data_IF_679273490720
#
_entry.id   IF_679273490720
#
_cell.length_a   1.000
_cell.length_b   1.000
_cell.length_c   1.000
_cell.angle_alpha   90.00
_cell.angle_beta   90.00
_cell.angle_gamma   90.00
#
_symmetry.space_group_name_H-M   'P 1'
#
loop_
_entity.id
_entity.type
_entity.pdbx_description
1 polymer ?
#
# COMPACT_ATOMS: atom_id res chain seq x y z
N UNK A 1 -21.90 39.60 -63.36
CA UNK A 1 -21.22 39.30 -61.60
C UNK A 1 -22.05 38.12 -61.28
N UNK A 2 -22.07 36.72 -60.99
CA UNK A 2 -20.97 35.98 -60.57
C UNK A 2 -20.85 36.13 -58.87
N UNK A 3 -21.36 35.42 -57.86
CA UNK A 3 -21.69 34.08 -58.07
C UNK A 3 -21.22 33.35 -56.52
N UNK A 4 -21.89 32.38 -56.39
CA UNK A 4 -21.37 31.43 -54.75
C UNK A 4 -21.54 31.97 -53.48
N UNK A 5 -22.30 31.87 -52.45
CA UNK A 5 -22.10 30.54 -51.30
C UNK A 5 -20.63 30.67 -50.89
N UNK A 6 -20.94 30.81 -49.59
CA UNK A 6 -20.46 30.40 -48.24
C UNK A 6 -21.33 30.51 -47.23
N UNK A 7 -22.36 29.38 -46.97
CA UNK A 7 -22.55 28.85 -45.91
C UNK A 7 -21.81 28.07 -45.32
N UNK A 8 -21.42 28.63 -44.40
CA UNK A 8 -20.28 27.52 -43.07
C UNK A 8 -20.79 27.46 -41.93
N UNK A 9 -21.65 26.69 -41.63
CA UNK A 9 -22.20 26.16 -40.13
C UNK A 9 -21.12 25.74 -39.33
N UNK A 10 -21.39 26.52 -38.57
CA UNK A 10 -21.22 26.17 -36.99
C UNK A 10 -22.31 25.59 -36.43
N UNK A 11 -23.07 24.56 -36.34
CA UNK A 11 -23.53 23.83 -35.32
C UNK A 11 -22.69 22.64 -34.56
N UNK A 12 -21.86 23.53 -33.90
CA UNK A 12 -21.04 22.95 -32.43
C UNK A 12 -22.76 22.46 -31.50
N UNK A 13 -23.31 21.61 -32.21
CA UNK A 13 -23.17 19.62 -31.06
C UNK A 13 -22.31 20.48 -29.59
N UNK A 14 -23.70 20.75 -28.88
CA UNK A 14 -23.98 21.18 -27.72
C UNK A 14 -23.97 19.65 -27.21
N UNK A 15 -23.31 18.15 -27.20
CA UNK A 15 -23.60 16.97 -27.01
C UNK A 15 -22.65 17.50 -25.73
N UNK A 16 -23.28 18.29 -24.56
CA UNK A 16 -22.98 18.03 -22.92
C UNK A 16 -23.19 16.16 -22.76
N UNK A 17 -22.01 15.38 -23.17
CA UNK A 17 -22.10 14.38 -22.49
C UNK A 17 -22.31 14.52 -20.99
N UNK A 18 -23.12 14.43 -20.51
CA UNK A 18 -23.22 14.38 -19.37
C UNK A 18 -22.66 13.24 -18.08
N UNK A 19 -21.37 13.86 -18.18
CA UNK A 19 -20.21 13.31 -17.04
C UNK A 19 -21.20 13.03 -15.77
N UNK A 20 -21.44 11.72 -15.36
CA UNK A 20 -21.92 11.95 -14.22
C UNK A 20 -21.58 12.75 -12.91
N UNK A 21 -22.31 13.53 -12.90
CA UNK A 21 -21.69 13.97 -11.22
C UNK A 21 -20.69 13.67 -10.32
N UNK A 22 -19.24 13.76 -10.75
CA UNK A 22 -18.41 12.88 -9.94
C UNK A 22 -18.97 12.63 -8.43
N UNK A 23 -18.94 11.54 -7.82
CA UNK A 23 -19.48 11.25 -6.30
C UNK A 23 -18.17 12.22 -5.43
N UNK A 24 -19.05 13.21 -4.91
CA UNK A 24 -18.45 13.85 -3.93
C UNK A 24 -17.17 12.67 -3.29
N UNK A 25 -16.26 13.26 -2.50
CA UNK A 25 -15.42 12.86 -1.65
C UNK A 25 -16.11 12.14 -0.28
N UNK A 26 -15.97 11.31 0.54
CA UNK A 26 -16.89 10.57 1.87
C UNK A 26 -16.07 11.84 2.82
N UNK A 27 -16.68 12.01 3.85
CA UNK A 27 -16.43 12.98 5.01
C UNK A 27 -15.89 12.40 5.98
N UNK A 28 -16.47 10.56 6.07
CA UNK A 28 -16.20 9.85 7.14
C UNK A 28 -16.27 8.59 6.29
N UNK A 29 -15.17 7.95 6.73
CA UNK A 29 -14.81 6.48 6.89
C UNK A 29 -15.86 5.41 6.91
N UNK A 30 -16.81 4.43 6.36
CA UNK A 30 -17.88 3.39 6.46
C UNK A 30 -17.47 2.53 5.58
N UNK A 31 -18.42 1.58 5.70
CA UNK A 31 -18.46 0.57 5.05
C UNK A 31 -18.80 0.62 3.42
N UNK A 32 -18.34 0.77 2.27
CA UNK A 32 -18.75 0.92 1.04
C UNK A 32 -18.64 2.68 0.88
N UNK A 33 -17.78 3.22 1.66
CA UNK A 33 -17.57 5.02 1.45
C UNK A 33 -16.93 4.87 0.43
N UNK A 34 -15.57 4.10 -0.09
CA UNK A 34 -15.05 4.40 -1.54
C UNK A 34 -14.37 5.69 -1.35
N UNK A 35 -13.95 5.79 -0.06
CA UNK A 35 -12.90 7.02 -0.36
C UNK A 35 -11.47 6.81 -1.64
N UNK A 36 -11.65 8.06 -2.47
CA UNK A 36 -10.89 7.93 -3.70
C UNK A 36 -9.98 8.33 -3.28
N UNK A 37 -8.83 7.44 -3.35
CA UNK A 37 -7.33 7.92 -3.39
C UNK A 37 -6.54 8.37 -4.21
N UNK A 38 -7.54 8.49 -5.53
CA UNK A 38 -6.45 9.25 -6.31
C UNK A 38 -6.89 11.18 -6.14
N UNK A 39 -8.01 11.18 -5.66
CA UNK A 39 -8.59 12.97 -5.82
C UNK A 39 -7.99 13.10 -4.51
N UNK A 40 -7.54 12.28 -3.25
CA UNK A 40 -6.49 13.39 -2.26
C UNK A 40 -5.63 14.17 -2.58
N UNK A 41 -5.93 15.50 -1.91
CA UNK A 41 -5.16 16.91 -1.98
C UNK A 41 -4.38 16.96 -0.46
N UNK A 42 -4.19 16.28 0.23
CA UNK A 42 -3.31 16.43 1.50
C UNK A 42 -3.84 17.50 2.45
N UNK A 43 -5.65 18.06 2.07
CA UNK A 43 -6.02 18.57 3.34
C UNK A 43 -7.70 18.11 3.79
N UNK A 44 -7.21 16.91 3.74
CA UNK A 44 -8.63 15.76 4.12
C UNK A 44 -8.70 16.31 6.15
N UNK A 45 -9.76 16.23 6.40
CA UNK A 45 -9.64 16.52 8.10
C UNK A 45 -10.00 15.42 8.47
N UNK A 46 -8.74 14.68 8.65
CA UNK A 46 -8.76 13.41 9.16
C UNK A 46 -9.38 12.99 10.58
N UNK A 47 -9.60 14.16 11.73
CA UNK A 47 -10.24 13.79 13.19
C UNK A 47 -11.95 13.21 12.37
N UNK A 48 -12.40 14.53 11.52
CA UNK A 48 -13.88 13.59 11.10
C UNK A 48 -13.94 12.66 10.14
N UNK A 49 -13.07 12.26 9.27
CA UNK A 49 -12.68 10.78 8.23
C UNK A 49 -12.98 9.97 9.13
N UNK A 50 -12.17 9.39 10.25
CA UNK A 50 -11.57 8.62 11.16
C UNK A 50 -12.83 8.28 12.22
N UNK A 51 -13.94 9.13 12.38
CA UNK A 51 -14.52 9.41 13.84
C UNK A 51 -15.52 8.30 14.56
N UNK A 52 -16.01 7.35 13.00
CA UNK A 52 -16.58 6.45 13.68
C UNK A 52 -15.83 4.87 13.63
N UNK A 53 -14.65 5.23 13.34
CA UNK A 53 -13.65 3.80 12.30
C UNK A 53 -12.70 3.61 12.33
N UNK A 54 -12.05 4.27 14.13
CA UNK A 54 -10.52 4.32 14.29
C UNK A 54 -10.42 2.90 15.06
N UNK A 55 -9.02 2.70 15.12
CA UNK A 55 -8.14 1.51 15.70
C UNK A 55 -7.10 2.52 16.61
N UNK A 56 -7.60 2.47 17.96
CA UNK A 56 -6.62 2.35 19.00
C UNK A 56 -5.95 1.26 19.56
N UNK A 57 -4.26 1.08 20.01
CA UNK A 57 -4.29 -0.29 20.19
C UNK A 57 -4.64 -1.46 19.74
N UNK A 58 -5.04 -1.79 18.17
CA UNK A 58 -5.55 -2.43 18.13
C UNK A 58 -7.23 -2.57 17.99
N UNK A 59 -7.78 -1.53 19.03
CA UNK A 59 -9.40 -2.21 19.90
C UNK A 59 -10.08 -0.65 18.62
N UNK A 60 -11.39 -1.25 18.38
CA UNK A 60 -12.27 -0.09 17.86
C UNK A 60 -12.42 1.33 18.31
N UNK A 61 -12.34 2.35 18.74
CA UNK A 61 -12.80 3.23 19.47
C UNK A 61 -14.05 4.10 18.04
N UNK A 62 -14.89 4.47 18.78
CA UNK A 62 -15.78 5.37 18.16
C UNK A 62 -15.85 6.73 19.07
N UNK A 63 -15.53 7.79 18.05
CA UNK A 63 -15.40 9.16 18.92
C UNK A 63 -16.43 10.11 18.99
N UNK A 64 -17.73 9.54 18.68
CA UNK A 64 -18.84 9.94 18.63
C UNK A 64 -19.31 9.04 19.93
N UNK A 65 -19.13 8.35 19.92
CA UNK A 65 -19.43 7.40 21.31
C UNK A 65 -18.62 7.54 22.32
N UNK A 66 -17.29 7.10 21.94
CA UNK A 66 -16.38 7.11 23.34
C UNK A 66 -15.43 8.08 24.01
N UNK A 67 -16.43 9.17 23.00
CA UNK A 67 -15.68 10.08 23.58
C UNK A 67 -14.33 10.70 22.69
N UNK A 68 -13.71 11.93 22.90
CA UNK A 68 -12.37 12.65 22.04
C UNK A 68 -11.18 11.43 21.93
N UNK A 69 -10.74 11.84 20.61
CA UNK A 69 -9.63 11.09 20.65
C UNK A 69 -8.71 12.54 21.18
N UNK A 70 -7.55 11.65 22.16
CA UNK A 70 -6.46 12.28 22.28
C UNK A 70 -5.24 12.29 21.47
N UNK A 71 -4.09 13.44 21.62
CA UNK A 71 -3.00 13.61 20.75
C UNK A 71 -2.11 12.06 21.38
N UNK A 72 -2.28 11.94 22.86
CA UNK A 72 -1.06 10.81 22.92
C UNK A 72 -1.74 8.90 22.38
N UNK A 73 -3.26 9.26 22.22
CA UNK A 73 -3.83 7.73 21.52
C UNK A 73 -3.32 7.61 20.24
N UNK A 74 -3.13 8.92 19.76
CA UNK A 74 -2.45 8.90 18.17
C UNK A 74 -1.73 9.26 17.47
N UNK A 75 -0.43 9.02 18.51
CA UNK A 75 0.94 9.63 18.68
C UNK A 75 1.41 8.57 17.92
N UNK A 76 2.45 9.48 16.72
CA UNK A 76 2.59 8.15 15.66
C UNK A 76 4.25 7.70 16.40
N UNK A 77 3.98 5.95 16.75
CA UNK A 77 5.34 5.37 17.08
C UNK A 77 5.56 4.38 16.00
N UNK A 78 6.97 4.18 15.60
CA UNK A 78 7.50 3.31 15.21
C UNK A 78 8.10 2.38 15.68
N UNK A 79 7.21 1.13 15.79
CA UNK A 79 7.16 -0.48 16.81
C UNK A 79 7.87 -1.74 15.97
N UNK A 80 8.75 -1.91 16.83
CA UNK A 80 9.07 -3.54 16.14
C UNK A 80 9.61 -4.10 17.36
N UNK A 81 10.09 -5.20 17.62
CA UNK A 81 10.75 -6.12 18.56
C UNK A 81 11.97 -4.83 18.68
N UNK A 82 12.69 -5.14 17.89
CA UNK A 82 14.58 -3.71 18.70
C UNK A 82 13.53 -2.69 19.35
N UNK A 83 12.69 -1.53 18.91
CA UNK A 83 11.78 -0.61 20.17
C UNK A 83 11.53 -1.13 20.85
N UNK A 84 10.63 -2.39 20.77
CA UNK A 84 9.98 -2.34 22.02
C UNK A 84 10.97 -3.11 23.40
N UNK A 85 12.15 -4.29 22.85
CA UNK A 85 13.08 -4.91 23.38
C UNK A 85 14.08 -3.91 24.33
N UNK A 86 14.47 -2.90 23.59
CA UNK A 86 15.35 -1.61 23.80
C UNK A 86 14.27 -0.56 24.64
N UNK A 87 12.62 -0.79 24.84
CA UNK A 87 12.40 0.68 24.78
C UNK A 87 12.78 1.90 24.02
N UNK A 88 13.26 1.72 22.88
CA UNK A 88 13.90 2.99 21.68
C UNK A 88 12.05 3.65 21.54
N UNK A 89 12.37 5.06 21.44
CA UNK A 89 11.32 6.36 21.04
C UNK A 89 12.00 6.57 19.94
N UNK A 90 11.12 5.63 18.66
CA UNK A 90 11.19 6.21 17.24
C UNK A 90 10.08 6.80 17.23
N UNK A 91 9.76 8.11 16.36
CA UNK A 91 10.62 8.61 16.08
C UNK A 91 11.43 9.28 17.34
N UNK A 92 12.76 9.89 17.30
CA UNK A 92 13.48 10.68 18.24
C UNK A 92 12.65 11.83 18.56
N UNK A 93 11.63 12.89 17.67
CA UNK A 93 11.45 13.84 17.66
C UNK A 93 10.20 13.57 17.50
N UNK A 94 8.84 13.87 17.93
CA UNK A 94 7.64 14.05 17.33
C UNK A 94 7.77 14.80 16.37
N UNK A 95 6.89 13.86 15.31
CA UNK A 95 6.47 13.90 14.02
C UNK A 95 5.13 14.42 13.93
N UNK A 96 4.40 13.65 14.44
CA UNK A 96 2.67 13.60 14.51
C UNK A 96 2.08 12.43 14.81
N UNK A 97 0.86 12.32 13.88
CA UNK A 97 -0.23 11.40 14.12
C UNK A 97 -0.38 10.63 13.37
N UNK A 98 -1.22 9.42 13.92
CA UNK A 98 -1.38 8.14 12.97
C UNK A 98 -2.98 7.98 13.18
N UNK A 99 -3.45 8.39 12.13
CA UNK A 99 -5.00 7.73 11.73
C UNK A 99 -5.54 5.88 11.21
N UNK A 100 -5.30 5.39 12.07
CA UNK A 100 -5.81 3.63 11.71
C UNK A 100 -7.21 3.13 11.45
N UNK A 101 -7.30 3.12 10.41
CA UNK A 101 -9.14 2.42 10.03
C UNK A 101 -9.13 0.68 10.63
N UNK A 102 -10.42 0.58 11.04
CA UNK A 102 -11.08 -0.51 11.22
C UNK A 102 -10.78 -1.24 9.56
N UNK A 103 -10.99 -2.41 9.68
CA UNK A 103 -11.04 -3.31 8.26
C UNK A 103 -12.37 -3.27 7.66
N UNK A 104 -12.87 -2.54 7.25
CA UNK A 104 -14.22 -2.26 6.38
C UNK A 104 -14.53 -2.60 5.14
N UNK A 105 -15.05 -3.31 4.54
CA UNK A 105 -15.61 -3.23 2.87
C UNK A 105 -15.51 -1.98 2.68
N UNK A 106 -14.34 -2.27 1.28
CA UNK A 106 -14.81 -0.93 0.46
C UNK A 106 -14.63 0.15 0.63
N UNK A 107 -13.56 -0.11 1.73
CA UNK A 107 -13.38 2.04 2.69
C UNK A 107 -12.77 2.82 1.82
N UNK A 108 -11.97 2.65 0.92
CA UNK A 108 -10.98 2.94 -0.09
C UNK A 108 -11.03 2.51 -1.12
N UNK A 109 -10.64 3.42 -2.29
CA UNK A 109 -10.67 2.93 -3.89
C UNK A 109 -9.79 4.20 -4.90
N UNK A 110 -8.46 2.90 -5.41
CA UNK A 110 -7.93 3.67 -5.98
C UNK A 110 -7.58 2.70 -7.50
N UNK A 111 -7.95 3.33 -8.21
CA UNK A 111 -8.59 3.29 -9.95
C UNK A 111 -9.65 2.11 -9.28
N UNK A 112 -9.16 0.67 -9.95
CA UNK A 112 -10.45 -0.28 -9.90
C UNK A 112 -10.33 -1.04 -8.75
N UNK A 113 -9.21 -0.62 -7.72
CA UNK A 113 -9.10 -1.89 -6.66
C UNK A 113 -10.00 -1.67 -5.25
N UNK A 114 -10.80 -1.66 -4.62
CA UNK A 114 -11.14 -1.57 -3.65
C UNK A 114 -10.44 -1.90 -2.47
N UNK A 115 -10.32 -0.96 -1.11
CA UNK A 115 -8.84 -1.04 -0.03
C UNK A 115 -10.30 -1.70 0.91
N UNK A 116 -9.58 -2.59 1.78
CA UNK A 116 -10.35 -2.63 3.13
C UNK A 116 -9.66 -1.88 4.54
N UNK A 117 -8.62 -1.59 4.41
CA UNK A 117 -8.03 -0.77 5.50
C UNK A 117 -7.70 0.57 4.33
N UNK A 118 -7.36 1.75 5.64
CA UNK A 118 -6.52 2.91 5.26
C UNK A 118 -5.87 3.15 6.57
N UNK A 119 -4.94 3.43 6.72
CA UNK A 119 -4.36 4.73 7.74
C UNK A 119 -3.61 5.76 6.97
N UNK A 120 -4.07 6.84 7.65
CA UNK A 120 -2.96 8.11 7.49
C UNK A 120 -2.54 8.86 8.20
N UNK A 121 -0.89 8.76 7.85
CA UNK A 121 -0.12 9.27 8.88
C UNK A 121 -0.29 11.03 8.85
N UNK A 122 0.00 11.85 9.49
CA UNK A 122 -0.09 13.43 9.56
C UNK A 122 0.90 13.89 10.31
N UNK A 123 1.27 15.06 10.31
CA UNK A 123 1.91 15.94 10.87
C UNK A 123 1.70 16.50 12.28
N UNK A 124 2.58 17.22 13.06
CA UNK A 124 1.84 17.82 14.09
C UNK A 124 0.85 18.90 14.01
N UNK A 125 0.27 19.50 13.13
CA UNK A 125 -0.61 20.35 13.05
C UNK A 125 -1.89 19.24 12.25
N UNK A 126 -1.87 17.70 12.30
CA UNK A 126 -2.67 16.95 11.86
C UNK A 126 -3.14 17.16 10.04
N UNK A 127 -2.63 17.75 9.62
CA UNK A 127 -2.07 17.69 8.27
C UNK A 127 -1.73 16.02 8.17
N UNK A 128 -2.61 15.57 6.50
CA UNK A 128 -2.26 14.63 6.36
C UNK A 128 -1.05 14.56 5.23
N UNK A 129 0.22 13.71 5.59
CA UNK A 129 1.52 13.89 4.52
C UNK A 129 1.52 12.29 3.96
N UNK A 130 0.55 11.55 4.67
CA UNK A 130 1.16 9.82 3.89
C UNK A 130 -0.36 9.32 4.06
N UNK A 131 -0.93 8.45 3.42
CA UNK A 131 -1.70 7.30 2.97
C UNK A 131 -1.59 6.13 2.71
N UNK A 132 -2.13 5.26 3.70
CA UNK A 132 -1.59 3.55 3.21
C UNK A 132 -2.83 3.08 3.37
N UNK A 133 -2.97 2.09 2.20
CA UNK A 133 -4.26 0.93 2.23
C UNK A 133 -3.92 0.04 1.79
N UNK A 134 -4.66 -1.44 2.46
CA UNK A 134 -4.64 -2.71 2.25
C UNK A 134 -5.43 -3.59 1.45
N UNK A 135 -5.40 -4.26 0.24
CA UNK A 135 -6.33 -5.05 -0.41
C UNK A 135 -5.68 -6.08 -0.41
N UNK A 136 -6.87 -7.48 -0.36
CA UNK A 136 -6.71 -8.35 -0.60
C UNK A 136 -7.54 -8.81 -1.76
N UNK A 137 -7.11 -9.13 -2.69
CA UNK A 137 -7.48 -9.97 -3.98
C UNK A 137 -7.83 -11.57 -4.10
N UNK A 138 -8.68 -12.04 -5.10
CA UNK A 138 -8.36 -13.33 -5.31
C UNK A 138 -7.93 -14.12 -5.90
N UNK A 139 -7.32 -13.43 -6.73
CA UNK A 139 -6.41 -13.94 -8.00
C UNK A 139 -5.41 -13.09 -8.05
N UNK A 140 -4.24 -13.44 -8.85
CA UNK A 140 -2.87 -13.21 -9.36
C UNK A 140 -3.18 -12.25 -10.43
N UNK A 141 -4.21 -12.50 -11.91
CA UNK A 141 -4.79 -12.04 -12.69
C UNK A 141 -5.34 -10.27 -12.22
N UNK A 142 -6.51 -10.21 -11.00
CA UNK A 142 -6.86 -9.30 -10.68
C UNK A 142 -5.55 -8.26 -10.10
N UNK A 143 -4.35 -8.79 -9.24
CA UNK A 143 -3.16 -7.85 -9.28
C UNK A 143 -2.78 -7.55 -10.29
N UNK A 144 -2.20 -8.31 -11.12
CA UNK A 144 -1.24 -7.83 -12.77
C UNK A 144 -2.21 -6.62 -13.51
N UNK A 145 -3.33 -6.89 -13.30
CA UNK A 145 -4.67 -6.07 -14.14
C UNK A 145 -4.85 -4.60 -13.56
N UNK A 146 -4.56 -4.30 -11.92
CA UNK A 146 -4.16 -3.43 -11.21
C UNK A 146 -3.23 -2.81 -11.49
N UNK A 147 -1.81 -3.05 -11.66
CA UNK A 147 -0.48 -2.78 -11.87
C UNK A 147 -0.15 -2.61 -13.11
N UNK A 148 -1.04 -2.80 -14.13
CA UNK A 148 -1.49 -3.31 -15.69
C UNK A 148 -1.50 -1.62 -15.65
N UNK A 149 -3.07 -1.39 -14.95
CA UNK A 149 -3.56 0.24 -14.71
C UNK A 149 -3.05 1.02 -14.48
N UNK A 150 -2.31 0.78 -13.19
CA UNK A 150 -1.32 1.88 -12.89
C UNK A 150 -0.22 2.33 -13.93
N UNK A 151 0.73 1.59 -14.77
CA UNK A 151 1.22 1.25 -15.84
C UNK A 151 0.79 2.70 -16.93
N UNK A 152 -0.20 2.08 -17.03
CA UNK A 152 -0.60 2.89 -18.51
C UNK A 152 -1.12 3.86 -18.26
N UNK A 153 -1.42 4.40 -16.42
CA UNK A 153 -1.91 5.69 -16.03
C UNK A 153 -0.29 6.77 -16.18
N UNK A 154 0.32 5.90 -15.38
CA UNK A 154 1.44 6.79 -14.46
C UNK A 154 2.63 6.98 -15.46
N UNK A 155 2.87 5.86 -16.60
CA UNK A 155 4.03 5.09 -17.20
C UNK A 155 5.04 4.08 -16.08
N UNK A 156 5.96 3.44 -16.52
CA UNK A 156 6.55 2.93 -16.02
C UNK A 156 7.22 3.52 -14.48
N UNK A 157 7.12 2.19 -13.45
CA UNK A 157 7.70 3.35 -12.29
C UNK A 157 9.25 3.26 -12.12
N UNK A 158 9.40 4.65 -11.50
CA UNK A 158 10.93 4.74 -11.31
C UNK A 158 11.80 3.94 -10.75
N UNK A 159 10.83 3.29 -9.51
CA UNK A 159 11.56 2.22 -8.97
C UNK A 159 11.01 0.84 -8.87
N UNK A 160 11.62 -0.22 -9.29
CA UNK A 160 10.86 -1.37 -9.07
C UNK A 160 12.04 -2.32 -8.63
N UNK A 161 11.66 -2.73 -7.58
CA UNK A 161 12.10 -4.01 -6.56
C UNK A 161 11.64 -5.78 -6.35
N UNK A 162 12.55 -6.76 -6.14
CA UNK A 162 12.15 -7.82 -5.97
C UNK A 162 12.48 -7.60 -5.02
N UNK A 163 11.42 -7.54 -4.29
CA UNK A 163 12.26 -8.09 -2.70
C UNK A 163 12.30 -9.01 -1.56
N UNK A 164 11.22 -10.39 -2.19
CA UNK A 164 11.68 -11.90 -1.44
C UNK A 164 10.88 -12.77 -2.18
N UNK A 165 11.82 -13.93 -2.44
CA UNK A 165 10.84 -14.95 -2.98
C UNK A 165 10.26 -15.85 -2.58
N UNK A 166 9.66 -15.78 -1.02
CA UNK A 166 8.71 -16.90 -0.54
C UNK A 166 7.27 -16.52 -0.61
N UNK A 167 7.29 -15.24 -0.58
CA UNK A 167 5.82 -14.56 -0.99
C UNK A 167 5.58 -13.64 -2.54
N UNK A 168 6.79 -13.84 -2.94
CA UNK A 168 6.86 -12.94 -4.42
C UNK A 168 6.35 -11.48 -3.98
N UNK A 169 7.31 -11.07 -2.97
CA UNK A 169 6.96 -9.43 -2.51
C UNK A 169 7.46 -8.67 -3.52
N UNK A 170 7.15 -8.10 -4.72
CA UNK A 170 7.71 -6.60 -5.58
C UNK A 170 7.30 -5.89 -5.20
N UNK A 171 7.70 -4.40 -5.27
CA UNK A 171 7.37 -2.69 -4.73
C UNK A 171 7.41 -2.29 -5.89
N UNK A 172 6.82 -1.44 -6.49
CA UNK A 172 6.71 -0.73 -7.64
C UNK A 172 6.41 1.01 -7.08
N UNK A 173 7.58 1.48 -7.73
CA UNK A 173 7.53 3.18 -7.35
C UNK A 173 7.17 3.88 -7.94
N UNK A 174 6.49 4.95 -8.05
CA UNK A 174 6.31 6.37 -9.34
C UNK A 174 6.27 7.60 -8.47
N UNK A 175 6.75 8.61 -8.96
CA UNK A 175 7.22 9.63 -8.48
C UNK A 175 6.25 10.48 -9.48
N UNK A 176 5.51 10.99 -8.54
CA UNK A 176 4.50 12.31 -9.61
C UNK A 176 5.11 13.92 -9.00
N UNK A 177 4.20 14.39 -9.82
CA UNK A 177 4.48 15.71 -8.96
C UNK A 177 4.56 16.51 -7.76
N UNK A 178 2.86 16.08 -7.81
CA UNK A 178 2.63 16.17 -6.12
C UNK A 178 3.43 15.35 -4.88
N UNK A 179 2.89 14.18 -5.43
CA UNK A 179 3.27 12.44 -4.66
C UNK A 179 4.40 11.90 -5.10
N UNK A 180 4.28 10.52 -4.47
CA UNK A 180 4.89 9.43 -4.13
C UNK A 180 4.03 8.31 -4.08
N UNK A 181 3.83 7.30 -5.20
CA UNK A 181 2.74 6.28 -5.09
C UNK A 181 4.21 4.92 -5.10
N UNK A 182 3.95 4.26 -4.10
CA UNK A 182 4.16 2.47 -3.65
C UNK A 182 3.47 1.73 -3.91
N UNK A 183 3.55 0.86 -4.64
CA UNK A 183 2.39 -0.22 -4.90
C UNK A 183 3.43 -1.76 -4.39
N UNK A 184 3.04 -2.67 -3.64
CA UNK A 184 3.67 -3.77 -3.17
C UNK A 184 2.80 -4.91 -2.97
N UNK A 185 3.27 -5.65 -4.45
CA UNK A 185 1.95 -6.66 -4.50
C UNK A 185 2.41 -8.03 -3.32
N UNK A 186 1.80 -9.06 -3.06
CA UNK A 186 2.77 -10.05 -2.65
C UNK A 186 1.12 -11.29 -2.47
N UNK A 187 1.28 -12.46 -2.35
CA UNK A 187 0.72 -13.54 -2.52
C UNK A 187 0.87 -13.94 -0.55
N UNK A 188 -0.51 -14.63 -0.04
CA UNK A 188 -0.40 -15.53 0.90
C UNK A 188 -1.19 -17.04 0.71
N UNK A 189 -0.95 -17.38 2.15
CA UNK A 189 -1.68 -18.66 2.25
C UNK A 189 -2.48 -18.92 3.55
N UNK A 190 -3.60 -19.45 3.35
CA UNK A 190 -4.14 -19.31 4.51
C UNK A 190 -5.05 -20.77 4.47
N UNK A 191 -5.34 -21.34 5.62
CA UNK A 191 -5.96 -22.69 5.83
C UNK A 191 -6.75 -22.59 6.65
N UNK A 192 -8.08 -23.21 6.03
CA UNK A 192 -9.56 -23.16 6.66
C UNK A 192 -9.65 -24.48 7.28
N UNK A 193 -10.08 -24.51 8.65
CA UNK A 193 -10.51 -26.20 9.33
C UNK A 193 -12.21 -26.02 9.01
N UNK A 194 -12.52 -26.46 7.96
CA UNK A 194 -13.84 -26.89 7.55
C UNK A 194 -14.36 -28.03 8.41
N UNK A 195 -15.30 -28.09 9.34
CA UNK A 195 -15.97 -29.80 9.86
C UNK A 195 -15.94 -30.52 8.86
N UNK A 196 -16.59 -29.66 7.67
CA UNK A 196 -17.01 -30.66 6.58
C UNK A 196 -16.36 -30.98 5.31
N UNK A 197 -15.32 -30.86 5.27
CA UNK A 197 -13.73 -31.77 4.55
C UNK A 197 -12.85 -32.32 5.41
N UNK A 198 -12.32 -33.81 5.49
CA UNK A 198 -11.24 -34.54 5.83
C UNK A 198 -10.01 -33.51 5.53
N UNK A 199 -10.16 -32.89 4.24
CA UNK A 199 -8.85 -31.93 4.01
C UNK A 199 -9.23 -30.65 4.38
N UNK A 200 -8.31 -30.02 5.05
CA UNK A 200 -8.39 -28.83 5.27
C UNK A 200 -8.26 -27.51 3.71
N UNK A 201 -8.95 -26.76 3.40
CA UNK A 201 -9.15 -26.08 2.39
C UNK A 201 -7.65 -24.90 2.81
N UNK A 202 -6.93 -25.00 1.61
CA UNK A 202 -5.56 -24.04 1.28
C UNK A 202 -5.90 -22.96 0.49
N UNK A 203 -6.17 -22.07 1.30
CA UNK A 203 -6.48 -21.09 0.26
C UNK A 203 -5.41 -19.95 -0.46
N UNK A 204 -4.69 -19.90 -1.55
CA UNK A 204 -4.31 -18.57 -1.77
C UNK A 204 -4.87 -17.58 -1.95
N UNK A 205 -4.21 -16.51 -1.21
CA UNK A 205 -5.06 -14.92 -2.03
C UNK A 205 -3.49 -14.25 -1.63
N UNK A 206 -4.01 -13.05 -2.43
CA UNK A 206 -2.62 -11.73 -3.55
C UNK A 206 -3.18 -10.63 -2.64
N UNK A 207 -2.35 -9.64 -2.45
CA UNK A 207 -1.90 -8.40 -1.35
C UNK A 207 -1.29 -7.73 -1.86
N UNK A 208 -2.19 -6.11 -2.17
CA UNK A 208 -1.99 -5.03 -2.47
C UNK A 208 -1.90 -4.06 -2.04
N UNK A 209 -0.85 -3.54 -1.32
CA UNK A 209 -0.49 -2.77 -0.39
C UNK A 209 -0.34 -1.24 -1.15
N UNK A 210 -0.44 0.29 -1.25
CA UNK A 210 -0.57 0.91 -1.46
C UNK A 210 -0.03 2.20 -0.74
N UNK A 211 0.81 3.03 -1.01
CA UNK A 211 1.49 4.04 -0.09
C UNK A 211 1.56 5.00 -1.22
N UNK A 212 0.76 6.55 -0.58
CA UNK A 212 0.84 7.33 -1.24
C UNK A 212 1.10 8.80 -0.41
N UNK A 213 2.27 9.01 -0.74
CA UNK A 213 3.36 10.42 -0.07
C UNK A 213 3.49 11.27 -0.60
N UNK A 214 3.17 12.93 -0.09
CA UNK A 214 3.49 13.95 -0.16
C UNK A 214 4.89 14.31 -0.62
N UNK A 215 5.11 14.59 -1.66
CA UNK A 215 6.28 14.50 -1.96
C UNK A 215 7.33 15.67 -0.85
N UNK A 216 6.63 17.02 -0.55
CA UNK A 216 6.74 17.94 0.38
C UNK A 216 7.44 17.19 1.52
N UNK A 217 6.91 16.08 2.16
CA UNK A 217 7.13 15.35 3.43
C UNK A 217 7.97 14.33 3.28
N UNK A 218 8.84 13.86 1.96
CA UNK A 218 9.10 12.45 2.32
C UNK A 218 10.16 12.37 2.74
N UNK A 219 11.21 13.83 2.87
CA UNK A 219 12.32 13.81 3.62
C UNK A 219 12.24 13.25 5.21
N UNK A 220 11.13 14.19 5.69
CA UNK A 220 10.95 14.71 6.74
C UNK A 220 10.33 13.26 7.46
N UNK A 221 9.76 12.23 6.73
CA UNK A 221 9.34 10.94 6.83
C UNK A 221 10.39 10.19 7.17
N UNK A 222 11.30 9.73 5.97
CA UNK A 222 12.39 9.39 6.08
C UNK A 222 13.07 9.71 7.03
N UNK A 223 12.95 10.73 7.54
CA UNK A 223 14.08 11.43 9.11
C UNK A 223 13.79 10.46 10.40
N UNK A 224 12.25 10.53 10.33
CA UNK A 224 11.16 10.18 11.09
C UNK A 224 11.80 8.74 11.82
N UNK A 225 11.89 8.09 10.72
CA UNK A 225 12.75 6.21 10.84
C UNK A 225 13.83 5.70 11.28
N UNK A 226 14.47 7.07 11.09
CA UNK A 226 15.71 7.23 11.65
C UNK A 226 16.16 7.47 13.35
N UNK A 227 16.70 6.62 14.06
CA UNK A 227 17.42 6.58 15.29
C UNK A 227 18.64 6.48 15.75
N UNK A 228 19.42 7.23 15.68
CA UNK A 228 20.87 7.77 16.63
C UNK A 228 21.30 6.89 17.65
N UNK A 229 21.47 5.46 17.86
CA UNK A 229 21.67 5.02 18.92
C UNK A 229 23.51 5.80 19.98
N UNK A 230 22.45 5.69 21.48
CA UNK A 230 23.29 6.27 22.07
C UNK A 230 24.73 5.42 22.47
N UNK A 231 25.79 5.82 22.58
CA UNK A 231 27.27 5.05 22.48
C UNK A 231 26.70 4.03 24.15
N UNK A 232 26.22 3.91 24.69
CA UNK A 232 26.05 3.55 25.73
C UNK A 232 24.50 3.17 25.88
N UNK A 233 24.17 1.74 25.81
CA UNK A 233 22.71 1.50 25.60
C UNK A 233 22.29 0.41 27.21
N UNK A 234 21.71 0.67 28.02
CA UNK A 234 21.02 0.41 29.45
C UNK A 234 20.44 -1.40 28.87
N UNK A 235 20.68 -2.20 29.16
CA UNK A 235 20.34 -3.40 28.48
C UNK A 235 20.39 -4.80 30.19
N UNK A 236 19.09 -5.30 30.56
CA UNK A 236 19.74 -6.27 31.89
C UNK A 236 20.34 -5.54 32.87
N UNK A 237 20.35 -4.67 33.32
CA UNK A 237 20.85 -3.75 34.24
C UNK A 237 22.36 -3.44 33.85
N UNK A 238 22.65 -3.78 32.65
CA UNK A 238 24.15 -3.43 32.72
C UNK A 238 24.00 -2.55 31.22
N UNK A 239 25.31 -1.72 31.08
CA UNK A 239 25.51 -0.46 29.71
C UNK A 239 26.32 -1.69 28.91
N UNK A 240 25.88 -1.62 28.00
CA UNK A 240 26.01 -2.41 26.54
C UNK A 240 26.51 -1.18 25.30
N UNK A 241 27.51 -1.14 24.31
CA UNK A 241 27.89 -0.32 22.97
C UNK A 241 26.63 -1.21 21.96
N UNK A 242 25.98 -0.20 21.42
CA UNK A 242 25.11 -0.42 19.88
C UNK A 242 26.28 -1.73 19.68
N UNK A 243 27.45 -1.42 19.37
CA UNK A 243 28.25 -2.87 18.33
C UNK A 243 28.13 -3.76 19.01
N UNK A 244 27.74 -3.68 20.46
CA UNK A 244 27.59 -5.74 20.79
C UNK A 244 26.50 -6.15 20.38
N UNK A 245 25.45 -5.25 20.05
CA UNK A 245 24.16 -5.74 19.26
C UNK A 245 24.31 -5.88 17.78
N UNK A 246 25.34 -6.04 17.10
CA UNK A 246 25.47 -5.92 15.67
C UNK A 246 24.54 -4.32 15.20
N UNK A 247 24.30 -3.40 15.91
CA UNK A 247 23.43 -2.50 15.62
C UNK A 247 24.34 -0.96 14.75
N UNK A 248 24.21 -0.92 13.78
CA UNK A 248 24.78 0.93 13.25
C UNK A 248 24.68 2.05 14.08
N UNK A 249 25.71 2.75 14.13
CA UNK A 249 25.36 3.97 14.89
C UNK A 249 23.98 4.85 14.46
N UNK A 250 23.64 5.06 13.37
CA UNK A 250 22.65 5.55 12.75
C UNK A 250 21.95 4.45 11.97
N UNK A 251 20.55 3.73 12.60
CA UNK A 251 19.47 2.78 11.96
C UNK A 251 18.03 3.25 11.89
N UNK A 252 17.65 2.63 10.25
CA UNK A 252 16.64 2.92 9.88
C UNK A 252 15.33 1.96 10.27
N UNK A 253 14.69 2.30 11.10
CA UNK A 253 13.54 1.45 11.70
C UNK A 253 12.45 1.70 10.85
N UNK A 254 11.85 0.60 9.70
CA UNK A 254 10.73 0.66 9.01
C UNK A 254 9.50 0.20 9.30
N UNK A 255 8.76 0.79 9.24
CA UNK A 255 7.28 0.74 8.70
C UNK A 255 6.66 0.72 7.68
N UNK A 256 4.88 1.06 7.59
CA UNK A 256 4.79 1.16 6.56
C UNK A 256 4.52 2.17 5.73
N UNK A 257 4.53 3.28 6.27
CA UNK A 257 4.94 4.72 5.38
C UNK A 257 6.14 4.95 5.01
N UNK A 258 7.35 4.29 5.47
CA UNK A 258 8.64 4.29 4.38
C UNK A 258 8.54 3.72 3.37
N UNK A 259 8.85 4.35 2.24
CA UNK A 259 9.12 3.81 1.01
C UNK A 259 10.74 3.16 0.71
N UNK A 260 10.55 1.92 -0.41
CA UNK A 260 11.04 1.05 0.19
C UNK A 260 12.69 1.12 -0.67
N UNK A 261 12.97 2.54 -1.92
CA UNK A 261 13.68 3.33 -2.26
C UNK A 261 14.53 4.21 -1.26
N UNK A 262 14.18 4.32 0.04
CA UNK A 262 15.05 4.73 1.32
C UNK A 262 15.78 3.45 1.36
N UNK A 263 15.85 2.31 0.89
CA UNK A 263 16.90 0.77 1.35
C UNK A 263 17.80 1.41 0.11
N UNK A 264 18.95 1.92 0.70
CA UNK A 264 20.41 1.93 -0.15
C UNK A 264 20.40 0.66 -0.98
N UNK A 265 20.70 -0.15 -0.17
CA UNK A 265 21.15 -1.97 -1.10
C UNK A 265 19.84 -2.23 -1.70
N UNK A 266 18.49 -1.89 -1.97
CA UNK A 266 17.79 -2.17 -2.84
C UNK A 266 18.13 -1.61 -4.36
N UNK A 267 18.57 0.01 -3.82
CA UNK A 267 18.57 0.99 -5.14
C UNK A 267 20.02 0.88 -5.63
N UNK A 268 21.32 0.63 -5.19
CA UNK A 268 22.28 -0.02 -5.25
C UNK A 268 22.07 -1.38 -6.44
N UNK A 269 21.56 -2.31 -5.72
CA UNK A 269 21.49 -3.64 -6.88
C UNK A 269 22.49 -4.19 -7.00
N UNK A 270 23.10 -4.38 -5.97
CA UNK A 270 24.65 -5.04 -5.81
C UNK A 270 24.39 -6.77 -6.38
N UNK A 271 24.53 -7.25 -7.56
CA UNK A 271 24.76 -8.40 -7.91
C UNK A 271 23.50 -8.57 -8.58
N UNK A 272 22.16 -7.87 -8.63
CA UNK A 272 21.09 -7.60 -9.69
C UNK A 272 20.19 -8.92 -8.33
N UNK A 273 19.71 -8.76 -7.32
CA UNK A 273 19.34 -9.77 -6.04
C UNK A 273 18.17 -8.95 -6.14
N UNK A 274 17.60 -7.83 -6.69
CA UNK A 274 16.83 -6.94 -6.32
C UNK A 274 15.78 -7.08 -7.60
N UNK A 275 16.38 -7.56 -8.92
CA UNK A 275 15.92 -7.23 -10.03
C UNK A 275 14.45 -7.52 -10.49
N UNK A 276 13.60 -6.85 -10.86
CA UNK A 276 11.95 -6.80 -10.73
C UNK A 276 11.99 -8.18 -12.00
N UNK A 277 12.61 -8.16 -12.98
CA UNK A 277 12.83 -8.83 -13.85
C UNK A 277 12.90 -10.45 -13.63
N UNK A 278 13.14 -10.58 -12.40
CA UNK A 278 13.42 -11.69 -11.98
C UNK A 278 12.19 -12.73 -11.76
N UNK A 279 11.19 -11.55 -10.80
CA UNK A 279 9.63 -11.71 -10.65
C UNK A 279 8.86 -12.16 -12.04
N UNK A 280 9.52 -11.88 -13.12
CA UNK A 280 8.59 -10.98 -14.58
C UNK A 280 8.72 -12.96 -15.07
N UNK A 281 10.20 -13.25 -15.05
CA UNK A 281 10.92 -14.56 -15.88
C UNK A 281 10.16 -15.37 -14.58
N UNK A 282 10.33 -15.98 -13.30
CA UNK A 282 9.20 -16.64 -12.93
C UNK A 282 8.04 -16.84 -13.39
N UNK A 283 6.97 -15.86 -13.05
CA UNK A 283 5.64 -15.60 -13.44
C UNK A 283 5.45 -16.46 -15.03
N UNK A 284 7.24 -16.05 -15.90
CA UNK A 284 6.12 -16.61 -16.99
C UNK A 284 6.67 -18.22 -16.94
N UNK A 285 7.42 -18.69 -16.39
CA UNK A 285 8.34 -20.37 -16.82
C UNK A 285 6.69 -20.86 -15.48
N UNK A 286 6.32 -20.19 -14.82
CA UNK A 286 5.32 -21.30 -14.46
C UNK A 286 3.84 -21.80 -15.38
N UNK A 287 3.52 -20.57 -16.27
CA UNK A 287 2.43 -20.38 -17.69
C UNK A 287 2.85 -21.27 -18.78
N UNK A 288 4.32 -21.86 -18.89
CA UNK A 288 5.06 -22.96 -19.27
C UNK A 288 4.81 -24.31 -19.19
N UNK A 289 4.31 -24.76 -17.63
CA UNK A 289 4.25 -26.15 -17.42
C UNK A 289 2.92 -26.16 -17.43
N UNK A 290 2.05 -25.19 -16.95
CA UNK A 290 0.53 -25.70 -16.72
C UNK A 290 -0.35 -25.86 -18.05
N UNK A 291 0.74 -25.46 -19.52
CA UNK A 291 0.35 -25.72 -20.60
C UNK A 291 0.35 -26.86 -21.14
N UNK A 292 1.15 -27.77 -20.51
CA UNK A 292 1.72 -29.17 -21.21
C UNK A 292 1.04 -30.32 -20.49
N UNK A 293 0.13 -30.58 -19.87
CA UNK A 293 -1.09 -31.46 -19.32
C UNK A 293 -2.38 -31.20 -19.85
N UNK A 294 -2.32 -31.16 -21.04
CA UNK A 294 -3.71 -31.21 -21.71
C UNK A 294 -3.96 -33.04 -22.05
N UNK A 295 -5.60 -32.99 -21.97
CA UNK A 295 -5.96 -34.73 -21.60
C UNK A 295 -5.29 -35.41 -22.96
N UNK A 296 -4.54 -36.61 -22.89
CA UNK A 296 -4.32 -37.22 -24.30
C UNK A 296 -5.74 -37.99 -24.65
N UNK A 297 -6.37 -37.72 -25.38
CA UNK A 297 -7.64 -38.21 -25.93
C UNK A 297 -7.24 -39.57 -26.55
N UNK A 298 -7.57 -40.97 -25.56
CA UNK A 298 -7.41 -41.79 -25.86
C UNK A 298 -9.17 -42.60 -25.94
N UNK A 299 -9.58 -42.18 -27.20
CA UNK A 299 -10.90 -43.05 -27.30
C UNK A 299 -10.96 -43.65 -29.04
N UNK A 300 -10.25 -45.25 -28.74
CA UNK A 300 -10.45 -45.71 -29.80
C UNK A 300 -12.12 -47.27 -29.18
N UNK A 301 -12.81 -46.55 -30.14
CA UNK A 301 -14.23 -48.20 -29.99
C UNK A 301 -13.70 -49.05 -30.57
N UNK A 302 -13.60 -50.23 -29.85
CA UNK A 302 -13.72 -51.67 -31.11
C UNK A 302 -15.13 -52.18 -30.44
N UNK A 303 -15.64 -51.98 -31.66
CA UNK A 303 -17.01 -53.06 -31.92
C UNK A 303 -17.00 -53.74 -32.88
N UNK A 304 -16.73 -54.87 -33.03
CA UNK A 304 -16.88 -56.16 -33.89
C UNK A 304 -16.49 -57.28 -33.43
#
# INVERSE_FOLDING_TARGET
MTHFFNCITIVLMLQSCSQAPGREQPSVLEKNSRFDLEKINFQENLPKLYSENILIDEIRHDSVRDGKLTDEMLRYRISNIITDVFKLQVPEKEFGFVFRGSTLDSVALFQNIYFTHLSTLADTNKKPVAFYAEAEVKTEKEQRDFLTTIKSKYGEPKHAFFISHEYNICSYEWVLADRTLEVQTSYGVRFSTSYSSADGLKETYYRIDLLIIDNLQKENIYKAHLFEFPDKILYNGKYHSYKNFQFEKLSVFRDEFLLKSTNEDLVKEEHGLYDIRRAENEQSGKRSEEDKDGPSDMSKPENE
#
